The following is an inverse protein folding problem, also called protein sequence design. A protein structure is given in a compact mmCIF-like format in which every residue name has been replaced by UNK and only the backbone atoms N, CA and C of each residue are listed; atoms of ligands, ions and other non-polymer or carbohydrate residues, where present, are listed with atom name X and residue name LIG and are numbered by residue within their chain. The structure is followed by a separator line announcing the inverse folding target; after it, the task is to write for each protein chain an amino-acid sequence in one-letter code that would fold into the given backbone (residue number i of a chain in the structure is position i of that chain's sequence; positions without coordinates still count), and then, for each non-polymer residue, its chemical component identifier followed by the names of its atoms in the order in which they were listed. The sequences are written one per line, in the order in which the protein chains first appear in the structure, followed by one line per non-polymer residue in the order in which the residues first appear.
data_IF_180117471717
#
_entry.id   IF_180117471717
#
_cell.length_a   1.000
_cell.length_b   1.000
_cell.length_c   1.000
_cell.angle_alpha   90.00
_cell.angle_beta   90.00
_cell.angle_gamma   90.00
#
_symmetry.space_group_name_H-M   'P 1'
#
loop_
_entity.id
_entity.type
_entity.pdbx_description
1 polymer ?
#
# COMPACT_ATOMS: atom_id res chain seq x y z
N UNK A 1 -13.67 1.07 -19.40
CA UNK A 1 -13.86 1.23 -18.55
C UNK A 1 -14.57 2.44 -18.22
N UNK A 2 -15.52 2.62 -17.14
CA UNK A 2 -16.73 3.18 -16.93
C UNK A 2 -16.46 4.22 -16.14
N UNK A 3 -17.01 6.00 -16.80
CA UNK A 3 -16.61 7.03 -16.27
C UNK A 3 -16.82 6.89 -14.37
N UNK A 4 -17.66 5.88 -14.57
CA UNK A 4 -18.00 5.96 -12.53
C UNK A 4 -16.58 5.61 -11.80
N UNK A 5 -16.14 4.69 -12.53
CA UNK A 5 -15.18 4.37 -11.59
C UNK A 5 -13.56 5.39 -11.99
N UNK A 6 -13.59 6.17 -12.37
CA UNK A 6 -12.16 7.12 -12.58
C UNK A 6 -13.11 8.07 -11.63
N UNK A 7 -14.26 9.21 -11.60
CA UNK A 7 -14.50 9.67 -10.63
C UNK A 7 -14.59 9.09 -9.29
N UNK A 8 -15.17 7.61 -8.90
CA UNK A 8 -15.07 7.24 -7.91
C UNK A 8 -13.28 6.99 -7.32
N UNK A 9 -12.54 6.71 -8.17
CA UNK A 9 -11.26 7.04 -7.69
C UNK A 9 -10.25 7.98 -7.46
N UNK A 10 -10.73 8.94 -8.30
CA UNK A 10 -10.74 10.81 -8.37
C UNK A 10 -11.29 11.01 -6.57
N UNK A 11 -12.45 10.69 -6.55
CA UNK A 11 -13.02 11.00 -4.96
C UNK A 11 -12.48 10.37 -3.73
N UNK A 12 -11.71 9.28 -4.04
CA UNK A 12 -11.11 8.38 -3.08
C UNK A 12 -9.69 9.12 -2.59
N UNK A 13 -9.73 10.04 -3.75
CA UNK A 13 -7.48 10.41 -3.48
C UNK A 13 -7.96 11.72 -3.06
N UNK A 14 -9.39 12.63 -3.41
CA UNK A 14 -9.27 13.79 -2.63
C UNK A 14 -9.65 13.43 -1.03
N UNK A 15 -10.72 12.68 -0.64
CA UNK A 15 -10.43 12.39 0.87
C UNK A 15 -9.33 11.87 1.47
N UNK A 16 -8.61 10.49 0.66
CA UNK A 16 -6.85 10.74 1.06
C UNK A 16 -6.06 11.89 1.55
N UNK A 17 -5.96 12.58 0.22
CA UNK A 17 -5.33 14.36 0.26
C UNK A 17 -5.54 14.94 1.28
N UNK A 18 -6.94 14.70 1.96
CA UNK A 18 -7.79 15.94 2.96
C UNK A 18 -7.20 15.50 4.49
N UNK A 19 -7.52 14.16 3.88
CA UNK A 19 -6.69 13.85 5.64
C UNK A 19 -5.34 13.79 6.13
N UNK A 20 -4.42 13.84 4.78
CA UNK A 20 -3.32 14.34 4.72
C UNK A 20 -3.09 15.55 5.28
N UNK A 21 -3.52 16.59 4.92
CA UNK A 21 -3.59 18.02 5.02
C UNK A 21 -3.96 18.49 6.51
N UNK A 22 -5.04 17.60 7.06
CA UNK A 22 -5.19 17.60 8.44
C UNK A 22 -4.42 17.11 9.50
N UNK A 23 -2.69 16.44 9.01
CA UNK A 23 -2.13 16.21 9.70
C UNK A 23 -0.92 17.21 9.70
N UNK A 24 -0.46 17.02 11.74
CA UNK A 24 0.54 18.21 11.79
C UNK A 24 1.23 18.51 10.98
N UNK A 25 2.72 19.45 10.47
CA UNK A 25 3.12 19.76 9.61
C UNK A 25 4.48 19.14 9.41
N UNK A 26 4.41 18.37 10.66
CA UNK A 26 5.87 17.67 10.38
C UNK A 26 5.18 15.82 9.93
N UNK A 27 4.12 15.03 10.09
CA UNK A 27 3.55 14.51 9.54
C UNK A 27 3.08 14.15 7.96
N UNK A 28 2.91 15.68 7.59
CA UNK A 28 2.76 16.13 6.35
C UNK A 28 4.34 16.24 5.23
N UNK A 29 5.51 15.94 5.91
CA UNK A 29 6.51 16.45 5.54
C UNK A 29 7.20 14.78 5.00
N UNK A 30 6.62 14.10 6.28
CA UNK A 30 7.19 12.82 6.28
C UNK A 30 6.49 11.85 5.23
N UNK A 31 4.77 12.11 5.21
CA UNK A 31 3.92 11.49 4.14
C UNK A 31 4.85 11.66 2.42
N UNK A 32 5.09 13.11 2.72
CA UNK A 32 5.24 13.05 1.02
C UNK A 32 7.02 12.81 0.81
N UNK A 33 7.87 12.83 1.64
CA UNK A 33 8.70 11.96 1.59
C UNK A 33 8.47 10.20 1.55
N UNK A 34 7.65 9.86 2.12
CA UNK A 34 7.32 8.62 2.05
C UNK A 34 6.35 8.07 0.80
N UNK A 35 5.72 8.86 0.08
CA UNK A 35 5.15 9.33 -1.16
C UNK A 35 6.08 8.78 -2.29
N UNK A 36 7.36 9.71 -1.80
CA UNK A 36 8.26 9.91 -3.30
C UNK A 36 8.91 8.66 -3.47
N UNK A 37 9.41 8.35 -2.01
CA UNK A 37 10.14 7.52 -2.29
C UNK A 37 9.55 5.85 -2.48
N UNK A 38 7.98 5.35 -2.60
CA UNK A 38 7.35 4.40 -3.29
C UNK A 38 7.47 4.87 -4.67
N UNK A 39 7.16 5.81 -4.89
CA UNK A 39 6.82 6.07 -6.35
C UNK A 39 8.57 5.86 -7.20
N UNK A 40 9.18 6.11 -6.62
CA UNK A 40 10.43 5.80 -7.25
C UNK A 40 11.39 3.95 -6.72
N UNK A 41 10.86 3.39 -5.96
CA UNK A 41 11.36 2.05 -5.60
C UNK A 41 10.39 0.86 -5.60
N UNK A 42 9.14 1.21 -5.85
CA UNK A 42 7.92 0.54 -5.59
C UNK A 42 7.24 -0.14 -6.84
N UNK A 43 7.05 -1.34 -7.44
CA UNK A 43 6.41 -1.37 -8.14
C UNK A 43 5.26 -0.50 -8.69
N UNK A 44 5.03 -0.81 -10.00
CA UNK A 44 4.05 0.13 -10.19
C UNK A 44 2.75 -0.47 -10.35
N UNK A 45 1.46 0.86 -9.44
CA UNK A 45 0.10 0.06 -8.54
C UNK A 45 0.48 -0.38 -6.86
N UNK A 46 1.58 -0.05 -6.82
CA UNK A 46 1.98 -0.19 -5.43
C UNK A 46 1.14 0.73 -4.30
N UNK A 47 1.22 1.51 -4.55
CA UNK A 47 0.67 2.93 -3.87
C UNK A 47 -1.42 2.77 -4.00
N UNK A 48 -1.41 2.05 -5.18
CA UNK A 48 -2.73 2.52 -5.71
C UNK A 48 -3.68 1.69 -4.53
N UNK A 49 -3.55 0.25 -5.21
CA UNK A 49 -4.22 -1.22 -5.28
C UNK A 49 -3.95 -1.48 -3.58
N UNK A 50 -2.99 -1.09 -2.82
CA UNK A 50 -2.33 -2.08 -1.83
C UNK A 50 -3.03 -1.44 -0.36
N UNK A 51 -3.75 -0.09 -0.64
CA UNK A 51 -3.92 0.66 0.52
C UNK A 51 -2.42 0.68 1.42
N UNK A 52 -1.77 0.64 0.76
CA UNK A 52 -0.52 1.45 1.74
C UNK A 52 -0.12 2.74 2.64
N UNK A 53 -0.61 3.70 1.61
CA UNK A 53 -0.56 5.20 2.15
C UNK A 53 -1.34 5.38 2.49
N UNK A 54 -2.50 4.60 2.54
CA UNK A 54 -4.04 5.01 3.51
C UNK A 54 -3.86 4.28 5.05
N UNK A 55 -3.01 2.74 5.07
CA UNK A 55 -2.24 2.20 6.04
C UNK A 55 -1.92 3.54 6.73
N UNK A 56 -0.60 4.23 6.28
CA UNK A 56 0.03 5.22 6.89
C UNK A 56 -0.69 6.38 7.30
N UNK A 57 -1.29 6.79 6.58
CA UNK A 57 -2.45 8.12 7.24
C UNK A 57 -2.89 7.56 8.26
N UNK A 58 -3.65 6.30 8.64
CA UNK A 58 -4.22 5.85 9.65
C UNK A 58 -3.00 5.98 10.96
N UNK A 59 -2.23 5.27 10.61
CA UNK A 59 -0.91 5.15 11.83
C UNK A 59 -0.68 6.41 11.80
N UNK A 60 -0.32 7.58 10.77
CA UNK A 60 0.03 8.73 11.47
C UNK A 60 -0.73 9.98 12.13
N UNK A 61 -2.15 9.33 11.81
CA UNK A 61 -3.58 10.00 12.74
C UNK A 61 -3.36 9.24 14.16
N UNK A 62 -2.99 8.36 14.41
CA UNK A 62 -2.75 7.58 15.82
C UNK A 62 -1.83 8.49 16.05
N UNK A 63 -0.78 8.12 15.69
CA UNK A 63 0.23 8.55 15.97
C UNK A 63 0.33 10.10 16.63
N UNK A 64 -0.21 11.53 15.53
CA UNK A 64 -0.62 12.27 16.10
C UNK A 64 -1.78 13.07 17.38
N UNK A 65 -2.28 11.95 17.49
CA UNK A 65 -3.94 11.89 18.41
C UNK A 65 -3.04 11.79 19.56
N UNK A 66 -2.05 10.99 19.61
CA UNK A 66 -1.41 10.30 20.81
C UNK A 66 -0.45 11.43 21.51
N UNK A 67 -0.12 12.30 20.72
CA UNK A 67 1.03 13.30 20.71
C UNK A 67 2.65 12.89 20.65
N UNK A 68 2.46 11.87 19.88
CA UNK A 68 3.66 11.70 19.77
C UNK A 68 4.55 12.58 18.50
N UNK A 69 5.61 12.82 18.37
CA UNK A 69 6.43 13.40 17.01
C UNK A 69 6.48 12.05 16.18
N UNK A 70 6.39 12.40 14.61
CA UNK A 70 6.35 11.61 13.51
C UNK A 70 7.69 10.58 13.25
N UNK A 71 8.79 11.32 13.86
CA UNK A 71 10.10 9.83 13.97
C UNK A 71 9.78 9.00 15.12
N UNK A 72 8.98 9.19 16.33
CA UNK A 72 8.64 8.15 17.25
C UNK A 72 8.02 6.77 16.71
N UNK A 73 6.88 7.58 15.76
CA UNK A 73 5.85 7.02 14.88
C UNK A 73 7.04 6.12 13.61
N UNK A 74 7.86 6.35 12.81
CA UNK A 74 8.41 5.70 12.00
C UNK A 74 9.79 5.25 12.82
N UNK A 75 10.23 6.11 13.89
CA UNK A 75 11.73 5.84 13.81
C UNK A 75 12.16 6.65 12.91
N UNK A 76 13.96 6.51 13.66
CA UNK A 76 14.44 7.78 12.66
C UNK A 76 15.15 7.67 11.53
N UNK A 77 15.18 6.56 10.89
CA UNK A 77 15.64 5.82 9.73
C UNK A 77 14.06 5.69 9.06
N UNK A 78 13.51 6.77 8.07
CA UNK A 78 12.10 6.36 7.49
C UNK A 78 12.26 5.40 6.51
N UNK A 79 13.41 5.05 5.85
CA UNK A 79 13.44 4.42 4.89
C UNK A 79 12.93 2.79 4.88
N UNK A 80 13.99 2.77 6.46
CA UNK A 80 13.92 1.81 6.98
C UNK A 80 12.86 1.17 7.32
N UNK A 81 11.72 2.59 7.74
CA UNK A 81 10.45 2.23 8.23
C UNK A 81 9.70 1.48 6.55
N UNK A 82 10.05 2.30 5.75
CA UNK A 82 9.41 2.06 4.38
C UNK A 82 9.64 0.63 4.15
N UNK A 83 11.12 0.19 3.72
CA UNK A 83 11.20 -1.01 3.23
C UNK A 83 10.47 -2.02 3.89
N UNK A 84 10.49 -2.15 5.24
CA UNK A 84 10.18 -3.27 6.39
C UNK A 84 8.50 -3.37 6.08
N UNK A 85 7.39 -2.16 5.47
CA UNK A 85 6.22 -2.36 4.68
C UNK A 85 6.09 -2.80 3.49
N UNK A 86 7.01 -2.24 3.08
CA UNK A 86 7.20 -3.22 1.24
C UNK A 86 7.69 -4.42 1.35
N UNK A 87 8.31 -5.02 2.48
CA UNK A 87 8.66 -6.51 3.08
C UNK A 87 7.49 -7.37 3.31
N UNK A 88 7.07 -6.82 4.08
CA UNK A 88 5.86 -7.41 4.65
C UNK A 88 4.60 -7.76 3.43
N UNK A 89 4.39 -6.62 2.54
CA UNK A 89 3.42 -6.70 1.68
C UNK A 89 3.96 -7.86 0.50
N UNK A 90 5.14 -7.88 0.19
CA UNK A 90 5.60 -8.93 -0.77
C UNK A 90 5.67 -10.62 -0.66
N UNK A 91 5.62 -10.50 0.91
CA UNK A 91 5.59 -11.99 1.37
C UNK A 91 4.15 -12.64 1.25
N UNK A 92 2.84 -11.42 1.32
CA UNK A 92 1.74 -11.75 1.25
C UNK A 92 1.42 -11.75 -0.46
N UNK A 93 1.92 -10.96 -1.18
CA UNK A 93 2.00 -11.10 -2.78
C UNK A 93 2.35 -12.02 -3.59
N UNK A 94 3.78 -12.67 -2.56
CA UNK A 94 4.07 -14.05 -3.49
C UNK A 94 3.76 -15.15 -2.91
N UNK A 95 2.94 -14.83 -1.61
CA UNK A 95 2.21 -16.29 -0.87
C UNK A 95 0.27 -16.37 -1.61
N UNK A 96 -0.02 -15.62 -2.39
CA UNK A 96 -1.36 -15.02 -3.28
C UNK A 96 -0.75 -16.05 -4.60
N UNK A 97 0.20 -15.76 -5.10
CA UNK A 97 1.07 -15.72 -6.35
C UNK A 97 1.27 -17.12 -6.06
N UNK A 98 1.88 -18.11 -5.05
CA UNK A 98 2.04 -19.14 -4.89
C UNK A 98 0.45 -19.68 -5.19
N UNK A 99 -0.77 -19.90 -4.39
CA UNK A 99 -1.62 -20.17 -4.36
C UNK A 99 -2.05 -20.18 -5.64
N UNK A 100 -2.45 -19.02 -6.07
CA UNK A 100 -2.93 -18.77 -7.57
C UNK A 100 -2.06 -19.74 -8.62
N UNK A 101 -0.81 -19.81 -9.39
CA UNK A 101 -0.07 -20.71 -9.39
C UNK A 101 -0.60 -22.38 -9.60
N UNK A 102 -0.97 -22.58 -8.32
CA UNK A 102 -1.06 -24.22 -8.09
C UNK A 102 -2.33 -24.45 -8.45
N UNK A 103 -3.20 -23.16 -8.08
CA UNK A 103 -4.84 -23.78 -8.68
C UNK A 103 -4.59 -24.01 -10.06
N UNK A 104 -3.59 -22.95 -10.86
CA UNK A 104 -3.95 -23.24 -12.84
C UNK A 104 -3.53 -24.53 -12.82
N UNK A 105 -2.13 -24.87 -11.91
CA UNK A 105 -1.39 -26.06 -12.30
C UNK A 105 -2.43 -27.28 -12.27
N UNK A 106 -3.49 -27.38 -11.02
CA UNK A 106 -4.14 -28.17 -10.74
C UNK A 106 -5.31 -28.33 -11.85
N UNK A 107 -5.75 -27.38 -12.70
CA UNK A 107 -6.73 -27.23 -13.24
C UNK A 107 -6.40 -27.66 -14.53
N UNK A 108 -4.98 -27.36 -15.08
CA UNK A 108 -4.53 -27.81 -16.55
C UNK A 108 -4.33 -29.48 -16.12
N UNK A 109 -3.54 -30.02 -15.20
CA UNK A 109 -3.54 -31.42 -14.51
C UNK A 109 -5.00 -32.08 -15.00
N UNK A 110 -6.33 -31.54 -14.29
CA UNK A 110 -7.35 -32.50 -14.27
C UNK A 110 -7.97 -31.99 -16.01
N UNK A 111 -7.55 -31.14 -16.25
CA UNK A 111 -8.15 -30.49 -17.77
C UNK A 111 -7.43 -32.31 -18.34
N UNK A 112 -6.25 -32.49 -18.58
CA UNK A 112 -5.37 -33.36 -19.30
C UNK A 112 -5.63 -34.96 -19.03
N UNK A 113 -5.88 -34.74 -17.86
CA UNK A 113 -6.52 -36.24 -17.32
C UNK A 113 -7.98 -36.60 -18.08
N UNK A 114 -8.75 -35.95 -18.03
CA UNK A 114 -10.15 -36.10 -18.41
C UNK A 114 -10.35 -36.44 -20.45
N UNK A 115 -8.54 -36.11 -20.95
CA UNK A 115 -8.56 -35.68 -22.41
C UNK A 115 -7.64 -37.89 -22.85
N UNK A 116 -7.03 -38.17 -21.83
CA UNK A 116 -6.62 -39.66 -21.87
C UNK A 116 -7.63 -40.42 -21.46
#
# INVERSE_FOLDING_TARGET
MKIQEIIEGKKAWREHMTRVKALPEDYQIVYKEIQKYYFKVGPVGLTEESGLLSGIVDLFEEGAASGKDVLEVTGEDVAAFCDELIKDMKTYADIYQESANKEVSDAIRKAIDKVK
#
